data_IF_982279603093
#
_entry.id   IF_982279603093
#
_cell.length_a   1.000
_cell.length_b   1.000
_cell.length_c   1.000
_cell.angle_alpha   90.00
_cell.angle_beta   90.00
_cell.angle_gamma   90.00
#
_symmetry.space_group_name_H-M   'P 1'
#
loop_
_entity.id
_entity.type
_entity.pdbx_description
1 polymer ?
#
# COMPACT_ATOMS: atom_id res chain seq x y z
N UNK A 1 -28.92 -0.09 -9.95
CA UNK A 1 -28.66 -1.65 -9.12
C UNK A 1 -27.21 -1.72 -9.64
N UNK A 2 -26.61 -1.55 -7.86
CA UNK A 2 -25.21 -1.79 -7.58
C UNK A 2 -24.77 -3.53 -7.60
N UNK A 3 -23.56 -3.59 -8.87
CA UNK A 3 -23.59 -5.40 -9.21
C UNK A 3 -22.90 -5.27 -8.20
N UNK A 4 -23.52 -6.48 -7.60
CA UNK A 4 -22.35 -7.46 -6.68
C UNK A 4 -21.18 -7.43 -7.08
N UNK A 5 -20.14 -8.01 -6.75
CA UNK A 5 -18.83 -8.28 -7.45
C UNK A 5 -18.89 -9.43 -6.85
N UNK A 6 -18.96 -10.40 -7.69
CA UNK A 6 -18.63 -11.99 -6.71
C UNK A 6 -17.08 -12.27 -6.11
N UNK A 7 -17.00 -12.90 -5.69
CA UNK A 7 -16.01 -13.40 -4.70
C UNK A 7 -14.67 -13.83 -5.88
N UNK A 8 -15.14 -14.36 -7.21
CA UNK A 8 -14.26 -14.72 -8.10
C UNK A 8 -13.69 -13.67 -8.91
N UNK A 9 -14.22 -12.22 -9.17
CA UNK A 9 -14.07 -10.88 -9.69
C UNK A 9 -12.68 -10.07 -8.64
N UNK A 10 -12.50 -10.74 -7.17
CA UNK A 10 -11.25 -10.05 -6.86
C UNK A 10 -10.09 -10.38 -7.17
N UNK A 11 -9.60 -9.37 -7.33
CA UNK A 11 -8.20 -8.90 -7.26
C UNK A 11 -7.38 -9.82 -6.29
N UNK A 12 -5.99 -10.87 -6.77
CA UNK A 12 -5.18 -11.63 -6.00
C UNK A 12 -4.42 -9.81 -5.02
N UNK A 13 -3.86 -9.88 -4.07
CA UNK A 13 -3.32 -8.85 -2.97
C UNK A 13 -2.07 -8.67 -3.82
N UNK A 14 -1.15 -10.13 -4.77
CA UNK A 14 -0.14 -9.69 -5.27
C UNK A 14 -0.45 -9.18 -6.37
N UNK A 15 -2.01 -8.79 -7.03
CA UNK A 15 -1.41 -7.66 -8.71
C UNK A 15 -1.59 -6.38 -8.01
N UNK A 16 -1.02 -5.48 -8.78
CA UNK A 16 -1.23 -3.98 -8.78
C UNK A 16 -2.17 -3.72 -8.49
N UNK A 17 -2.03 -2.62 -7.36
CA UNK A 17 -3.49 -1.96 -7.13
C UNK A 17 -2.83 -0.09 -7.09
N UNK A 18 -3.74 0.28 -7.50
CA UNK A 18 -3.31 2.27 -7.96
C UNK A 18 -3.66 2.82 -7.00
N UNK A 19 -2.87 3.82 -6.29
CA UNK A 19 -3.32 5.17 -5.14
C UNK A 19 -2.95 6.37 -5.90
N UNK A 20 -3.84 7.14 -6.32
CA UNK A 20 -3.30 8.78 -6.70
C UNK A 20 -2.90 9.33 -5.58
N UNK A 21 -1.98 9.55 -5.98
CA UNK A 21 -1.31 10.79 -5.18
C UNK A 21 -2.23 12.29 -5.60
N UNK A 22 -1.77 13.51 -4.26
CA UNK A 22 -2.13 15.03 -4.76
C UNK A 22 -0.76 15.22 -5.79
N UNK A 23 -1.45 16.22 -6.58
CA UNK A 23 -0.27 16.88 -7.19
C UNK A 23 1.11 17.22 -6.23
N UNK A 24 1.62 17.31 -5.27
CA UNK A 24 2.60 17.31 -4.77
C UNK A 24 3.28 16.07 -4.03
N UNK A 25 2.53 15.12 -4.59
CA UNK A 25 2.76 13.82 -4.20
C UNK A 25 2.69 13.39 -2.73
N UNK A 26 1.61 13.88 -2.37
CA UNK A 26 1.43 12.92 -1.00
C UNK A 26 -0.02 12.42 -0.81
N UNK A 27 -0.54 11.30 0.33
CA UNK A 27 -1.43 11.07 0.96
C UNK A 27 -1.51 10.75 2.10
N UNK A 28 -2.67 11.42 2.61
CA UNK A 28 -2.99 11.38 4.05
C UNK A 28 -3.85 10.40 4.12
N UNK A 29 -4.15 9.93 5.77
CA UNK A 29 -4.64 8.64 6.33
C UNK A 29 -6.05 8.60 5.93
N UNK A 30 -6.94 9.77 6.00
CA UNK A 30 -8.24 9.71 5.90
C UNK A 30 -8.26 9.17 4.14
N UNK A 31 -7.50 9.77 2.90
CA UNK A 31 -7.82 9.88 2.05
C UNK A 31 -7.06 7.66 1.63
N UNK A 32 -6.58 7.53 2.14
CA UNK A 32 -5.48 6.46 2.33
C UNK A 32 -7.19 5.04 2.63
N UNK A 33 -7.95 5.61 3.67
CA UNK A 33 -9.06 5.07 4.04
C UNK A 33 -9.84 4.65 2.97
N UNK A 34 -9.90 5.40 1.89
CA UNK A 34 -11.34 5.13 0.87
C UNK A 34 -10.36 4.06 -0.36
N UNK A 35 -9.07 3.81 -0.03
CA UNK A 35 -8.40 2.43 -0.73
C UNK A 35 -8.31 1.41 -0.15
N UNK A 36 -9.62 0.87 0.75
CA UNK A 36 -9.74 -0.38 1.94
C UNK A 36 -11.23 -0.94 1.58
N UNK A 37 -11.63 -1.65 1.43
CA UNK A 37 -12.72 -3.00 1.50
C UNK A 37 -13.23 -2.75 2.41
N UNK A 38 -14.96 -3.15 2.78
CA UNK A 38 -15.70 -2.65 3.94
C UNK A 38 -15.21 -3.95 5.29
N UNK A 39 -14.59 -5.00 4.38
CA UNK A 39 -13.83 -5.95 5.36
C UNK A 39 -12.85 -5.34 6.07
N UNK A 40 -12.01 -4.85 5.33
CA UNK A 40 -10.85 -4.46 5.79
C UNK A 40 -10.74 -3.46 6.74
N UNK A 41 -11.78 -2.26 6.50
CA UNK A 41 -12.33 -1.62 7.55
C UNK A 41 -12.64 -2.01 8.54
N UNK A 42 -13.56 -2.82 8.49
CA UNK A 42 -13.94 -3.47 10.25
C UNK A 42 -12.82 -5.08 10.89
N UNK A 43 -12.31 -4.93 10.26
CA UNK A 43 -11.51 -6.27 10.84
C UNK A 43 -10.60 -5.23 12.33
N UNK A 44 -10.77 -6.35 13.25
CA UNK A 44 -10.17 -5.24 14.51
C UNK A 44 -9.02 -5.74 15.10
N UNK A 45 -8.39 -7.14 15.12
CA UNK A 45 -7.04 -7.72 15.67
C UNK A 45 -6.01 -7.58 15.00
N UNK A 46 -5.23 -6.29 15.14
CA UNK A 46 -4.19 -6.23 13.99
C UNK A 46 -2.52 -6.06 15.30
N UNK A 47 -1.75 -6.41 14.61
CA UNK A 47 -0.49 -6.51 15.33
C UNK A 47 0.42 -6.63 14.20
N UNK A 48 0.53 -4.97 13.44
CA UNK A 48 2.03 -5.00 12.95
C UNK A 48 2.85 -4.71 14.16
N UNK A 49 4.32 -5.65 14.12
CA UNK A 49 5.01 -5.43 15.37
C UNK A 49 6.21 -4.84 14.68
N UNK A 50 6.37 -4.83 13.43
CA UNK A 50 7.47 -4.12 12.87
C UNK A 50 7.02 -3.51 11.43
N UNK A 51 7.45 -2.22 11.18
CA UNK A 51 7.76 -2.32 9.45
C UNK A 51 9.48 -2.01 8.98
N UNK A 52 10.02 -3.03 8.58
CA UNK A 52 11.37 -2.27 7.80
C UNK A 52 11.23 -2.11 6.08
N UNK A 53 12.24 -1.28 5.62
CA UNK A 53 12.72 -1.10 4.45
C UNK A 53 13.44 -2.42 4.18
N UNK A 54 13.03 -3.23 3.23
CA UNK A 54 13.47 -4.58 2.70
C UNK A 54 14.60 -4.35 1.54
N UNK A 55 14.11 -3.74 0.71
CA UNK A 55 14.76 -3.12 -0.53
C UNK A 55 14.60 -2.34 -1.18
N UNK A 56 15.34 -1.22 -2.03
CA UNK A 56 15.13 0.06 -2.86
C UNK A 56 16.14 -0.51 -4.81
N UNK A 57 14.85 -0.45 -5.30
CA UNK A 57 15.35 -0.11 -6.17
C UNK A 57 14.27 1.34 -7.15
N UNK A 58 15.45 1.11 -8.15
CA UNK A 58 14.82 2.79 -9.06
C UNK A 58 13.75 2.49 -9.11
N UNK A 59 13.06 3.88 -8.92
CA UNK A 59 10.87 3.54 -8.72
C UNK A 59 10.43 2.65 -8.09
N UNK A 60 10.93 1.77 -6.83
CA UNK A 60 10.10 0.56 -6.30
C UNK A 60 10.76 0.75 -4.80
N UNK A 61 10.25 0.66 -3.99
CA UNK A 61 10.72 0.12 -2.30
C UNK A 61 10.02 -1.02 -2.27
N UNK A 62 10.72 -1.52 -1.69
CA UNK A 62 9.87 -2.81 -0.58
C UNK A 62 10.05 -2.77 0.96
N UNK A 63 8.81 -3.01 1.49
CA UNK A 63 8.44 -2.76 2.87
C UNK A 63 8.53 -3.95 3.55
N UNK A 64 9.66 -4.85 4.28
CA UNK A 64 8.93 -6.21 5.21
C UNK A 64 8.24 -5.25 6.48
N UNK A 65 6.93 -5.88 6.37
CA UNK A 65 6.11 -5.88 7.25
C UNK A 65 6.38 -7.35 8.33
N UNK A 66 5.94 -7.80 9.63
CA UNK A 66 5.91 -8.69 10.51
C UNK A 66 5.21 -8.67 11.59
N UNK A 67 4.62 -9.99 11.74
CA UNK A 67 3.93 -9.94 13.53
C UNK A 67 4.54 -11.30 13.70
N UNK A 68 5.29 -11.39 14.39
CA UNK A 68 6.18 -12.03 15.22
C UNK A 68 6.66 -12.94 13.98
N UNK A 69 6.25 -14.35 13.86
CA UNK A 69 6.67 -15.15 12.85
C UNK A 69 6.59 -15.52 11.57
N UNK A 70 4.93 -14.54 11.03
CA UNK A 70 4.48 -14.19 9.73
C UNK A 70 5.28 -12.83 9.29
N UNK A 71 5.44 -12.55 8.21
CA UNK A 71 6.04 -11.50 7.22
C UNK A 71 5.43 -11.64 5.77
N UNK A 72 5.21 -10.18 5.93
CA UNK A 72 4.70 -9.90 4.44
C UNK A 72 5.66 -9.00 3.21
N UNK A 73 5.85 -9.17 2.32
CA UNK A 73 6.59 -8.07 1.67
C UNK A 73 5.29 -6.83 0.79
N UNK A 74 5.25 -5.85 1.52
CA UNK A 74 4.71 -4.84 0.19
C UNK A 74 5.29 -4.40 -0.13
N UNK A 75 5.77 -4.28 -1.65
CA UNK A 75 5.81 -3.73 -2.72
C UNK A 75 5.06 -2.53 -3.00
N UNK A 76 5.87 -1.02 -3.05
CA UNK A 76 6.14 0.14 -3.66
C UNK A 76 6.26 0.68 -5.16
N UNK A 77 5.13 0.57 -6.05
CA UNK A 77 6.33 1.43 -7.36
C UNK A 77 5.64 2.93 -7.33
N UNK A 78 6.29 3.41 -7.70
CA UNK A 78 6.33 5.08 -8.02
C UNK A 78 6.00 5.37 -9.48
N UNK A 79 4.78 6.03 -9.67
CA UNK A 79 4.77 6.80 -11.03
C UNK A 79 4.30 7.71 -10.79
N UNK A 80 4.31 8.79 -11.71
CA UNK A 80 4.56 10.21 -11.57
C UNK A 80 3.49 10.86 -10.51
N UNK A 81 2.17 10.26 -10.33
CA UNK A 81 1.05 11.01 -9.77
C UNK A 81 0.65 9.79 -8.63
N UNK A 82 1.22 8.57 -8.81
CA UNK A 82 0.81 7.31 -8.52
C UNK A 82 1.44 6.52 -7.51
N UNK A 83 0.70 5.71 -6.52
CA UNK A 83 1.88 4.93 -5.56
C UNK A 83 1.12 3.27 -6.35
N UNK A 84 2.31 2.59 -6.87
CA UNK A 84 1.26 1.19 -7.66
C UNK A 84 1.82 -0.06 -6.35
N UNK A 85 0.85 -0.13 -5.65
CA UNK A 85 0.76 -1.46 -4.30
C UNK A 85 0.40 -2.35 -4.71
N UNK A 86 1.43 -3.40 -4.17
CA UNK A 86 1.30 -4.99 -4.04
C UNK A 86 1.47 -5.84 -2.65
N UNK A 87 0.95 -6.66 -2.43
CA UNK A 87 1.54 -7.27 -1.17
C UNK A 87 1.38 -9.04 -1.38
N UNK A 88 2.66 -9.60 -0.90
CA UNK A 88 2.77 -11.33 -0.77
C UNK A 88 2.07 -11.92 -0.48
N UNK A 89 0.58 -11.65 0.18
CA UNK A 89 0.10 -12.01 1.30
C UNK A 89 -0.87 -13.07 0.68
N UNK A 90 -1.52 -13.40 -0.63
CA UNK A 90 -2.00 -13.90 -1.28
C UNK A 90 -3.72 -13.86 -1.14
N UNK A 91 -4.28 -12.56 -0.66
CA UNK A 91 -5.90 -12.54 -0.53
C UNK A 91 -6.00 -12.30 -1.56
N UNK A 92 -7.69 -12.48 -1.16
CA UNK A 92 -8.28 -12.13 -2.42
C UNK A 92 -9.45 -10.74 -2.11
N UNK A 93 -9.24 -9.64 -3.02
CA UNK A 93 -9.62 -8.35 -2.25
C UNK A 93 -10.05 -7.26 -3.69
N UNK A 94 -10.51 -6.37 -3.34
CA UNK A 94 -11.22 -5.70 -4.37
C UNK A 94 -9.94 -4.43 -4.47
N UNK A 95 -9.75 -3.79 -3.33
CA UNK A 95 -8.35 -2.94 -3.15
C UNK A 95 -7.11 -2.92 -2.28
N UNK A 96 -7.04 -2.46 -1.67
CA UNK A 96 -5.89 -2.34 -1.11
C UNK A 96 -6.08 -3.71 0.10
N UNK A 97 -5.03 -4.61 0.07
CA UNK A 97 -5.13 -5.96 1.24
C UNK A 97 -4.84 -4.93 2.55
N UNK A 98 -5.38 -5.22 4.02
CA UNK A 98 -4.87 -4.54 4.93
C UNK A 98 -3.41 -4.69 5.52
N UNK A 99 -2.95 -5.59 5.07
CA UNK A 99 -1.61 -5.62 4.96
C UNK A 99 -0.71 -4.21 4.23
N UNK A 100 -1.18 -4.32 3.26
CA UNK A 100 -0.61 -3.15 2.38
C UNK A 100 -1.11 -1.21 3.07
N UNK A 101 -2.78 -1.66 3.48
CA UNK A 101 -3.26 -0.32 4.42
C UNK A 101 -2.62 -0.33 5.50
N UNK A 102 -2.23 -1.48 6.40
CA UNK A 102 -1.48 -0.70 7.72
C UNK A 102 0.01 -0.33 7.55
N UNK A 103 0.59 -1.08 6.45
CA UNK A 103 2.21 -0.32 5.99
C UNK A 103 2.20 1.22 5.37
N UNK A 104 1.20 1.67 4.81
CA UNK A 104 1.41 2.45 4.67
C UNK A 104 0.57 3.70 5.45
N UNK A 105 0.10 3.32 5.93
CA UNK A 105 -0.95 4.03 7.42
C UNK A 105 0.13 4.46 8.55
N UNK A 106 1.04 3.16 8.90
CA UNK A 106 2.45 3.36 9.86
C UNK A 106 3.16 3.75 8.87
N UNK A 107 3.88 4.31 7.36
CA UNK A 107 4.81 4.86 7.00
C UNK A 107 4.22 6.50 7.21
N UNK A 108 3.19 6.67 7.15
CA UNK A 108 2.64 8.18 6.70
C UNK A 108 2.56 8.45 8.31
N UNK A 109 2.24 8.24 9.34
CA UNK A 109 2.32 8.40 10.91
C UNK A 109 3.80 8.51 11.32
N UNK A 110 4.35 7.64 10.74
CA UNK A 110 6.03 7.90 11.46
C UNK A 110 6.96 9.19 10.85
N UNK A 111 6.20 8.88 9.14
CA UNK A 111 7.40 10.33 8.42
C UNK A 111 6.43 11.27 7.59
N UNK A 112 5.39 11.54 8.22
CA UNK A 112 4.41 12.47 7.00
C UNK A 112 3.79 11.61 6.15
N UNK A 113 2.53 12.90 5.44
CA UNK A 113 2.24 12.74 4.63
C UNK A 113 2.85 12.83 2.99
N UNK A 114 3.85 13.33 2.80
CA UNK A 114 5.11 13.57 1.67
C UNK A 114 6.14 12.72 1.64
N UNK A 115 5.83 11.16 3.23
CA UNK A 115 6.87 10.38 2.86
C UNK A 115 7.42 9.71 1.26
N UNK A 116 6.13 9.67 0.18
CA UNK A 116 6.63 9.34 -0.58
C UNK A 116 7.48 9.83 -2.04
N UNK A 117 6.99 11.73 -1.49
CA UNK A 117 7.61 12.63 -2.32
C UNK A 117 9.11 12.31 -2.72
N UNK A 118 10.01 12.11 -1.64
CA UNK A 118 11.49 12.04 -1.57
C UNK A 118 11.90 10.27 -2.49
N UNK A 119 10.70 9.85 -3.08
CA UNK A 119 11.11 8.61 -3.89
C UNK A 119 10.81 8.89 -5.24
N UNK A 120 9.81 9.63 -5.01
CA UNK A 120 9.02 10.37 -6.72
C UNK A 120 10.40 10.81 -7.44
N UNK A 121 10.81 11.58 -6.45
CA UNK A 121 11.91 12.93 -6.93
C UNK A 121 13.34 12.17 -7.48
N UNK A 122 13.59 10.94 -6.95
CA UNK A 122 15.10 10.43 -7.42
C UNK A 122 14.30 9.35 -8.25
N UNK A 123 12.71 9.12 -8.34
CA UNK A 123 13.33 8.53 -9.66
C UNK A 123 13.05 8.95 -10.76
N UNK A 124 12.33 10.08 -10.91
CA UNK A 124 12.87 11.49 -11.65
C UNK A 124 13.90 11.79 -12.44
N UNK A 125 15.17 11.65 -11.25
CA UNK A 125 16.42 11.67 -11.88
C UNK A 125 16.93 11.04 -12.85
N UNK A 126 16.61 9.85 -12.92
CA UNK A 126 16.80 9.10 -14.04
C UNK A 126 16.42 8.60 -15.06
N UNK A 127 16.75 9.40 -16.29
CA UNK A 127 16.10 9.84 -17.51
C UNK A 127 17.59 10.30 -18.05
#
# INVERSE_FOLDING_TARGET
MTKRINSDDLRNSREPYWIPLTYEGEIDTTTLKCHIDSYTRHFKHWHLDTITLFDIAPHVVQFKHSNGSIHFIMKVKFDDNHLVVSCDCDRKVEMLCHHSYRALKELINKKGEDVFRNYLHKSLQVN
#
